data_IF_147495930011
#
_entry.id   IF_147495930011
#
_cell.length_a   1.000
_cell.length_b   1.000
_cell.length_c   1.000
_cell.angle_alpha   90.00
_cell.angle_beta   90.00
_cell.angle_gamma   90.00
#
_symmetry.space_group_name_H-M   'P 1'
#
loop_
_entity.id
_entity.type
_entity.pdbx_description
1 polymer ?
#
# COMPACT_ATOMS: atom_id res chain seq x y z
N UNK A 1 20.02 -1.37 -31.53
CA UNK A 1 18.85 -1.60 -31.18
C UNK A 1 18.77 -1.95 -29.76
N UNK A 2 20.06 -2.69 -29.27
CA UNK A 2 20.30 -2.56 -27.05
C UNK A 2 20.72 -1.11 -27.00
N UNK A 3 21.19 -0.26 -27.83
CA UNK A 3 21.31 1.30 -27.15
C UNK A 3 20.37 1.82 -26.83
N UNK A 4 18.55 1.61 -27.83
CA UNK A 4 17.87 2.13 -27.72
C UNK A 4 16.64 2.03 -26.34
N UNK A 5 17.00 0.50 -26.31
CA UNK A 5 16.02 -0.30 -25.32
C UNK A 5 16.71 -0.14 -24.19
N UNK A 6 17.92 0.29 -23.98
CA UNK A 6 18.78 0.36 -22.73
C UNK A 6 18.44 2.13 -21.95
N UNK A 7 18.60 3.08 -23.70
CA UNK A 7 18.16 4.42 -22.64
C UNK A 7 16.81 4.81 -22.47
N UNK A 8 15.62 4.01 -23.14
CA UNK A 8 14.04 3.67 -22.71
C UNK A 8 14.31 3.24 -21.15
N UNK A 9 14.63 2.12 -21.30
CA UNK A 9 14.28 1.63 -19.89
C UNK A 9 15.18 2.64 -18.92
N UNK A 10 16.32 3.12 -18.94
CA UNK A 10 17.04 4.27 -18.13
C UNK A 10 16.18 5.71 -17.57
N UNK A 11 15.34 5.71 -19.06
CA UNK A 11 14.42 7.16 -18.90
C UNK A 11 12.84 6.34 -17.96
N UNK A 12 12.05 5.14 -18.04
CA UNK A 12 11.83 4.86 -17.44
C UNK A 12 11.85 4.56 -16.07
N UNK A 13 13.14 3.95 -15.70
CA UNK A 13 13.79 4.10 -14.55
C UNK A 13 13.83 5.43 -13.19
N UNK A 14 14.10 6.35 -13.93
CA UNK A 14 14.07 7.66 -13.68
C UNK A 14 13.35 8.65 -13.28
N UNK A 15 11.58 8.44 -14.06
CA UNK A 15 10.32 9.18 -13.27
C UNK A 15 10.28 10.45 -12.53
N UNK A 16 10.75 10.07 -11.19
CA UNK A 16 10.62 10.91 -9.80
C UNK A 16 11.80 11.06 -9.17
N UNK A 17 12.88 11.25 -10.08
CA UNK A 17 14.13 11.52 -9.31
C UNK A 17 13.89 13.10 -9.11
N UNK A 18 14.34 13.45 -8.05
CA UNK A 18 13.70 14.94 -7.18
C UNK A 18 12.52 14.63 -6.29
N UNK A 19 12.01 13.51 -6.93
CA UNK A 19 10.44 13.94 -5.85
C UNK A 19 10.57 12.90 -4.55
N UNK A 20 10.04 13.75 -3.48
CA UNK A 20 10.07 13.15 -1.87
C UNK A 20 9.12 12.24 -2.31
N UNK A 21 8.89 11.18 -1.00
CA UNK A 21 8.24 10.38 -0.44
C UNK A 21 7.96 10.00 0.97
N UNK A 22 6.77 10.22 1.29
CA UNK A 22 6.79 9.21 2.53
C UNK A 22 5.89 8.26 2.59
N UNK A 23 6.41 7.39 3.32
CA UNK A 23 5.30 5.82 3.63
C UNK A 23 5.21 5.75 4.90
N UNK A 24 4.11 6.17 5.65
CA UNK A 24 3.30 5.42 6.78
C UNK A 24 3.34 3.52 6.67
N UNK A 25 3.49 2.61 6.95
CA UNK A 25 3.60 1.31 7.33
C UNK A 25 4.59 0.68 6.33
N UNK A 26 5.59 1.20 6.23
CA UNK A 26 6.61 0.38 5.21
C UNK A 26 6.97 -0.58 5.25
N UNK A 27 7.30 -0.97 6.55
CA UNK A 27 8.29 -2.19 7.08
C UNK A 27 8.09 -3.30 6.64
N UNK A 28 6.98 -3.63 5.87
CA UNK A 28 7.05 -4.99 5.19
C UNK A 28 5.54 -4.59 4.32
N UNK A 29 4.90 -6.04 3.36
CA UNK A 29 4.26 -6.21 2.83
C UNK A 29 3.93 -5.13 1.85
N UNK A 30 2.99 -4.24 1.43
CA UNK A 30 2.60 -3.45 -0.01
C UNK A 30 3.46 -2.19 0.09
N UNK A 31 3.78 -1.95 2.07
CA UNK A 31 3.80 -0.49 2.17
C UNK A 31 6.08 -0.78 1.80
N UNK A 32 6.24 -1.89 1.75
CA UNK A 32 7.79 -2.06 1.78
C UNK A 32 8.03 -1.82 -0.16
N UNK A 33 7.24 -3.14 -0.52
CA UNK A 33 7.21 -3.01 -2.19
C UNK A 33 6.94 -1.63 -2.83
N UNK A 34 6.05 -0.48 -2.12
CA UNK A 34 6.24 0.53 -2.99
C UNK A 34 7.61 1.98 -2.30
N UNK A 35 7.68 1.66 -0.98
CA UNK A 35 9.47 2.01 -1.19
C UNK A 35 9.89 1.80 -2.25
N UNK A 36 10.55 0.53 -2.50
CA UNK A 36 11.34 0.36 -3.22
C UNK A 36 11.10 0.71 -4.73
N UNK A 37 9.83 0.30 -5.00
CA UNK A 37 9.84 0.65 -6.75
C UNK A 37 9.55 2.12 -6.78
N UNK A 38 9.13 2.84 -5.99
CA UNK A 38 9.63 4.44 -5.73
C UNK A 38 10.77 4.75 -5.48
N UNK A 39 11.94 4.19 -4.92
CA UNK A 39 12.96 4.40 -4.86
C UNK A 39 13.97 3.85 -6.20
N UNK A 40 13.74 2.85 -6.95
CA UNK A 40 13.79 2.49 -8.06
C UNK A 40 13.36 3.41 -9.32
N UNK A 41 12.17 4.26 -9.00
CA UNK A 41 12.09 5.28 -9.88
C UNK A 41 12.75 6.57 -9.64
N UNK A 42 13.56 6.36 -8.84
CA UNK A 42 14.86 7.65 -8.26
C UNK A 42 13.68 8.58 -7.30
N UNK A 43 13.08 8.15 -6.60
CA UNK A 43 12.59 8.66 -5.39
C UNK A 43 13.45 9.06 -3.99
N UNK A 44 13.78 10.06 -3.56
CA UNK A 44 13.76 9.68 -2.33
C UNK A 44 12.52 9.44 -1.24
N UNK A 45 12.51 8.23 -0.26
CA UNK A 45 11.61 7.39 0.32
C UNK A 45 12.26 7.47 1.93
N UNK A 46 10.98 8.49 2.58
CA UNK A 46 11.25 8.31 3.99
C UNK A 46 10.28 6.84 4.29
N UNK A 47 10.79 6.28 4.92
CA UNK A 47 10.22 4.40 5.28
C UNK A 47 10.06 4.20 6.45
N UNK A 48 8.75 4.65 7.17
CA UNK A 48 8.35 5.01 8.54
C UNK A 48 7.63 3.60 9.02
N UNK A 49 8.03 3.07 10.23
CA UNK A 49 6.72 2.47 10.96
C UNK A 49 7.62 1.79 12.46
N UNK A 50 6.84 1.12 13.07
CA UNK A 50 7.23 0.44 14.32
C UNK A 50 8.25 -0.26 14.42
N UNK A 51 8.37 -1.56 13.99
CA UNK A 51 9.31 -2.62 13.40
C UNK A 51 11.00 -1.98 13.49
N UNK A 52 11.55 -1.91 13.98
CA UNK A 52 13.26 -1.23 13.62
C UNK A 52 13.78 -2.55 13.89
N UNK A 53 15.08 -2.63 13.97
CA UNK A 53 16.40 -3.22 14.41
C UNK A 53 16.30 -3.59 15.99
N UNK A 54 15.93 -2.60 16.90
CA UNK A 54 15.71 -2.80 18.29
C UNK A 54 14.50 -2.69 18.63
N UNK A 55 13.51 -2.88 17.90
CA UNK A 55 11.91 -2.43 18.38
C UNK A 55 10.99 -3.47 17.44
N UNK A 56 10.24 -4.40 18.29
CA UNK A 56 9.23 -5.23 17.80
C UNK A 56 7.86 -4.33 17.71
N UNK A 57 7.27 -4.22 16.86
CA UNK A 57 5.82 -3.65 17.13
C UNK A 57 4.79 -4.96 17.39
N UNK A 58 4.00 -4.49 17.69
CA UNK A 58 2.55 -5.45 18.15
C UNK A 58 2.60 -6.54 17.32
N UNK A 59 2.64 -6.32 16.19
CA UNK A 59 2.81 -7.47 15.17
C UNK A 59 3.74 -9.02 15.29
N UNK A 60 4.72 -8.26 15.97
CA UNK A 60 5.74 -9.78 16.48
C UNK A 60 6.40 -10.35 15.64
N UNK A 61 6.36 -9.42 14.42
CA UNK A 61 7.27 -9.67 13.44
C UNK A 61 8.59 -9.29 13.28
N UNK A 62 9.98 -10.11 13.26
CA UNK A 62 11.10 -9.31 13.70
C UNK A 62 11.86 -9.54 12.34
N UNK A 63 11.83 -9.86 11.52
CA UNK A 63 12.33 -10.51 9.87
C UNK A 63 12.27 -8.89 9.56
N UNK A 64 11.18 -8.08 8.99
CA UNK A 64 10.88 -6.70 8.51
C UNK A 64 11.34 -5.84 9.56
N UNK A 65 12.04 -4.50 8.76
CA UNK A 65 12.28 -3.86 9.39
C UNK A 65 12.36 -2.40 8.84
N UNK A 66 12.16 -1.22 8.84
CA UNK A 66 11.93 -0.17 8.61
C UNK A 66 13.80 0.33 7.98
N UNK A 67 14.84 -0.04 8.52
CA UNK A 67 15.70 -0.10 8.20
C UNK A 67 16.20 -0.81 6.92
N UNK A 68 15.81 -2.31 7.34
CA UNK A 68 16.04 -3.35 5.66
C UNK A 68 15.22 -3.10 4.53
N UNK A 69 13.91 -2.13 5.17
CA UNK A 69 12.94 -1.80 3.84
C UNK A 69 14.48 -0.45 2.92
N UNK A 70 14.76 0.21 4.11
CA UNK A 70 15.34 2.10 3.43
C UNK A 70 16.81 1.15 2.60
N UNK A 71 17.19 0.03 3.12
CA UNK A 71 18.39 -1.23 2.41
C UNK A 71 17.85 -1.41 1.29
N UNK A 72 16.40 -1.84 0.80
CA UNK A 72 15.96 -2.61 -0.40
C UNK A 72 15.95 -1.32 -1.30
N UNK A 73 15.40 -0.21 -0.20
CA UNK A 73 15.26 1.00 -1.71
C UNK A 73 16.53 1.39 -2.23
N UNK A 74 17.59 1.52 -1.15
CA UNK A 74 18.81 2.35 -1.44
C UNK A 74 19.39 1.06 -2.82
N UNK A 75 19.36 -0.12 -2.82
CA UNK A 75 19.53 -1.38 -3.82
C UNK A 75 18.88 -1.30 -5.06
N UNK A 76 17.48 -0.97 -4.87
CA UNK A 76 16.78 -0.82 -6.03
C UNK A 76 17.35 0.53 -6.99
N UNK A 77 17.15 1.61 -6.54
CA UNK A 77 17.55 3.04 -6.30
C UNK A 77 18.97 3.39 -7.04
N UNK A 78 20.03 2.66 -6.70
CA UNK A 78 21.48 2.77 -7.30
C UNK A 78 21.64 4.20 -7.01
N UNK A 79 22.00 5.39 -7.76
CA UNK A 79 22.46 6.44 -7.73
C UNK A 79 21.62 7.43 -7.44
N UNK A 80 20.11 7.50 -7.81
CA UNK A 80 18.68 8.37 -8.04
C UNK A 80 18.14 8.19 -7.23
N UNK A 81 17.87 7.74 -6.16
CA UNK A 81 16.73 7.55 -5.24
C UNK A 81 17.77 7.32 -4.01
N UNK A 82 16.84 7.07 -2.93
CA UNK A 82 17.21 6.59 -1.44
C UNK A 82 16.44 6.43 -0.20
N UNK A 83 16.83 5.65 0.68
CA UNK A 83 15.72 4.92 1.60
C UNK A 83 16.64 5.81 2.54
N UNK A 84 15.21 6.09 3.99
CA UNK A 84 15.82 6.98 4.64
C UNK A 84 14.77 6.29 5.60
N UNK A 85 15.06 5.58 6.52
CA UNK A 85 14.38 4.63 7.98
C UNK A 85 13.76 5.80 9.11
N UNK A 86 12.51 6.22 9.33
CA UNK A 86 12.76 6.80 10.36
C UNK A 86 11.63 6.61 11.36
N UNK A 87 11.85 5.48 12.59
CA UNK A 87 11.28 5.09 13.84
C UNK A 87 9.83 5.95 13.81
N UNK A 88 8.37 5.74 13.74
CA UNK A 88 7.46 6.89 13.79
C UNK A 88 6.34 6.22 13.86
N UNK A 89 5.69 5.56 15.26
CA UNK A 89 4.58 5.37 15.43
C UNK A 89 3.16 6.53 14.78
N UNK A 90 2.68 6.19 14.28
CA UNK A 90 1.58 7.11 13.34
C UNK A 90 0.32 6.96 14.04
N UNK A 91 0.33 6.74 15.19
CA UNK A 91 -0.54 7.10 16.80
C UNK A 91 -0.09 8.24 17.45
N UNK A 92 0.70 8.43 17.52
CA UNK A 92 1.93 9.44 18.51
C UNK A 92 2.05 10.71 17.54
N UNK A 93 0.86 11.68 17.82
CA UNK A 93 1.01 12.63 17.10
C UNK A 93 2.39 13.40 16.90
N UNK A 94 3.17 13.63 18.14
CA UNK A 94 4.45 14.35 18.07
C UNK A 94 5.70 13.49 17.00
N UNK A 95 6.01 12.15 17.00
CA UNK A 95 6.18 11.17 16.38
C UNK A 95 6.11 11.73 14.90
N UNK A 96 5.08 12.02 14.62
CA UNK A 96 4.48 12.09 12.83
C UNK A 96 5.06 13.44 13.10
N UNK A 97 4.78 14.78 13.88
CA UNK A 97 5.03 16.07 13.44
C UNK A 97 6.80 15.99 13.55
N UNK A 98 7.41 15.82 14.20
CA UNK A 98 8.91 15.35 14.20
C UNK A 98 9.53 14.92 12.89
N UNK A 99 8.88 13.74 12.75
CA UNK A 99 9.05 13.11 10.96
C UNK A 99 8.78 14.33 9.87
N UNK A 100 7.99 15.23 10.12
CA UNK A 100 7.15 15.73 9.04
C UNK A 100 8.28 17.27 9.11
N UNK A 101 8.50 17.36 10.49
CA UNK A 101 9.66 18.62 10.36
C UNK A 101 11.22 18.70 10.02
N UNK A 102 11.64 16.88 9.75
CA UNK A 102 12.78 16.97 9.40
C UNK A 102 12.54 16.52 7.91
N UNK A 103 11.27 16.47 7.38
CA UNK A 103 11.12 16.01 6.30
C UNK A 103 11.45 17.22 5.31
N UNK A 104 10.76 18.74 6.19
CA UNK A 104 10.71 19.73 5.56
C UNK A 104 11.92 20.43 5.27
N UNK A 105 12.99 19.95 7.18
CA UNK A 105 14.33 20.75 7.04
C UNK A 105 15.38 19.87 5.92
N UNK A 106 14.89 19.19 5.69
CA UNK A 106 15.93 18.18 4.85
C UNK A 106 15.80 18.41 3.05
N UNK A 107 14.73 18.35 3.10
CA UNK A 107 13.94 18.14 1.42
C UNK A 107 13.65 19.39 1.19
N UNK A 108 13.34 20.36 2.01
CA UNK A 108 11.83 21.53 1.29
C UNK A 108 10.72 21.30 0.94
N UNK A 109 10.50 19.71 0.97
CA UNK A 109 8.66 19.30 0.13
C UNK A 109 8.46 17.93 0.25
N UNK A 110 7.46 17.48 -0.09
CA UNK A 110 6.61 16.28 -0.23
C UNK A 110 5.76 16.18 -1.37
N UNK A 111 6.05 15.20 -1.96
CA UNK A 111 5.08 15.15 -3.12
C UNK A 111 4.39 14.25 -3.33
N UNK A 112 4.78 12.70 -2.46
CA UNK A 112 4.05 11.63 -2.16
C UNK A 112 3.96 11.14 -0.98
N UNK A 113 2.46 11.47 -0.66
CA UNK A 113 2.20 10.90 0.91
C UNK A 113 1.08 9.15 0.75
N UNK A 114 2.02 8.68 1.24
CA UNK A 114 1.15 6.61 1.43
C UNK A 114 0.85 6.34 2.66
N UNK A 115 -0.32 6.47 3.02
CA UNK A 115 -0.84 6.12 4.48
C UNK A 115 -0.96 4.26 4.18
N UNK A 116 -0.05 3.54 4.21
CA UNK A 116 -0.38 2.08 4.65
C UNK A 116 -0.07 0.61 5.89
N UNK A 117 -0.86 2.01 7.22
CA UNK A 117 -0.54 1.85 8.48
C UNK A 117 -1.51 0.39 8.84
N UNK A 118 -1.21 -0.91 8.94
CA UNK A 118 -2.28 -1.63 9.21
C UNK A 118 -1.31 -2.60 10.35
N UNK A 119 -1.97 -2.89 11.35
CA UNK A 119 -1.35 -3.89 11.91
C UNK A 119 -2.80 -4.77 12.84
N UNK A 120 -4.15 -4.49 12.13
CA UNK A 120 -5.18 -5.39 12.58
C UNK A 120 -5.30 -6.96 12.90
N UNK A 121 -4.55 -7.62 12.05
CA UNK A 121 -4.81 -9.30 11.36
C UNK A 121 -4.73 -9.69 12.84
N UNK A 122 -3.73 -9.21 13.65
CA UNK A 122 -3.37 -10.25 14.98
C UNK A 122 -4.44 -10.05 16.10
N UNK A 123 -5.22 -8.96 16.07
CA UNK A 123 -6.83 -8.86 16.80
C UNK A 123 -7.72 -9.42 16.30
N UNK A 124 -8.01 -10.53 15.77
CA UNK A 124 -8.41 -10.98 14.58
C UNK A 124 -8.52 -12.38 14.51
N UNK A 125 -9.94 -13.31 14.43
CA UNK A 125 -9.35 -14.37 14.48
C UNK A 125 -10.25 -15.09 13.18
N UNK A 126 -9.35 -15.21 12.41
CA UNK A 126 -9.35 -16.09 11.24
C UNK A 126 -9.93 -16.92 10.80
N UNK A 127 -9.39 -17.83 11.97
CA UNK A 127 -9.82 -19.21 12.13
C UNK A 127 -11.20 -19.71 12.40
N UNK A 128 -11.83 -18.67 13.25
CA UNK A 128 -13.05 -18.62 13.77
C UNK A 128 -14.34 -19.03 12.54
N UNK A 129 -15.55 -20.63 12.36
CA UNK A 129 -16.14 -20.28 11.83
C UNK A 129 -17.03 -19.30 11.75
N UNK A 130 -17.12 -18.60 12.59
CA UNK A 130 -18.27 -17.75 12.59
C UNK A 130 -17.41 -16.36 12.92
N UNK A 131 -17.34 -15.21 11.79
CA UNK A 131 -16.41 -13.68 13.30
C UNK A 131 -18.05 -13.08 14.21
N UNK A 132 -17.31 -13.23 15.32
CA UNK A 132 -18.36 -12.65 16.29
C UNK A 132 -19.41 -11.33 15.55
N UNK A 133 -20.75 -11.19 15.95
CA UNK A 133 -21.20 -10.01 15.76
C UNK A 133 -20.74 -8.80 16.92
N UNK A 134 -20.89 -7.58 16.58
CA UNK A 134 -20.38 -6.73 16.93
C UNK A 134 -20.51 -6.09 18.24
N UNK A 135 -21.30 -6.84 19.56
CA UNK A 135 -21.30 -6.66 20.31
C UNK A 135 -20.67 -8.04 21.29
N UNK A 136 -20.42 -9.03 20.44
CA UNK A 136 -19.54 -9.82 20.94
C UNK A 136 -18.32 -9.81 20.97
N UNK A 137 -17.92 -9.26 20.66
CA UNK A 137 -16.30 -8.57 20.30
C UNK A 137 -15.62 -8.25 21.28
N UNK A 138 -14.42 -8.31 21.60
CA UNK A 138 -13.88 -7.38 22.81
C UNK A 138 -13.63 -6.15 22.03
N UNK A 139 -13.81 -5.30 22.74
CA UNK A 139 -13.96 -3.63 22.85
C UNK A 139 -12.78 -2.84 22.76
N UNK A 140 -12.09 -3.86 23.42
CA UNK A 140 -10.44 -2.83 23.76
C UNK A 140 -9.52 -3.25 22.02
N UNK A 141 -9.70 -4.62 22.08
CA UNK A 141 -9.38 -4.99 20.17
C UNK A 141 -10.00 -4.55 18.82
N UNK A 142 -11.19 -3.96 18.92
CA UNK A 142 -11.98 -3.57 18.24
C UNK A 142 -11.83 -2.08 17.93
N UNK A 143 -11.73 -1.11 19.16
CA UNK A 143 -11.35 0.19 18.98
C UNK A 143 -9.56 0.37 18.42
N UNK A 144 -8.83 -0.97 19.08
CA UNK A 144 -7.71 -0.72 18.67
C UNK A 144 -7.54 -1.10 16.97
N UNK A 145 -8.22 -2.11 16.40
CA UNK A 145 -8.34 -1.67 15.00
C UNK A 145 -8.42 -0.65 14.56
N UNK A 146 -9.82 0.10 14.89
CA UNK A 146 -9.85 1.72 14.58
C UNK A 146 -8.52 2.23 14.33
N UNK A 147 -7.84 2.45 15.77
CA UNK A 147 -6.99 3.41 15.89
C UNK A 147 -5.46 3.12 15.19
N UNK A 148 -5.73 1.51 14.54
CA UNK A 148 -4.49 1.49 13.63
C UNK A 148 -4.25 1.28 12.38
N UNK A 149 -5.68 1.33 11.82
CA UNK A 149 -6.43 1.63 10.40
C UNK A 149 -6.98 2.74 9.96
N UNK A 150 -7.41 3.62 10.61
CA UNK A 150 -7.92 4.96 10.75
C UNK A 150 -7.43 5.99 11.33
N UNK A 151 -7.48 6.18 13.26
CA UNK A 151 -6.45 7.09 13.24
C UNK A 151 -5.08 7.56 13.26
N UNK A 152 -4.59 6.41 12.73
CA UNK A 152 -3.19 6.81 12.20
C UNK A 152 -3.04 7.11 11.04
N UNK A 153 -4.17 6.69 10.46
CA UNK A 153 -4.30 7.43 8.93
C UNK A 153 -4.72 9.22 8.47
N UNK A 154 -5.41 9.73 9.94
CA UNK A 154 -5.89 10.87 9.84
C UNK A 154 -4.58 11.56 11.14
N UNK A 155 -4.46 11.22 11.60
CA UNK A 155 -3.19 11.68 12.07
C UNK A 155 -1.57 12.07 10.89
N UNK A 156 -1.93 11.30 10.61
CA UNK A 156 -0.42 11.66 9.40
C UNK A 156 -0.77 12.01 8.54
N UNK A 157 -2.13 12.05 7.92
CA UNK A 157 -2.11 13.24 7.13
C UNK A 157 -2.92 14.46 7.25
N UNK A 158 -3.42 14.86 8.62
CA UNK A 158 -3.13 16.56 9.48
C UNK A 158 -2.03 17.10 9.56
N UNK A 159 -0.88 16.40 9.75
CA UNK A 159 0.59 16.04 9.94
C UNK A 159 1.03 16.86 8.70
N UNK A 160 1.02 15.85 7.36
CA UNK A 160 1.65 15.94 6.58
C UNK A 160 1.14 16.84 5.45
N UNK A 161 -0.08 16.73 5.16
CA UNK A 161 -0.38 17.59 4.02
C UNK A 161 -0.10 18.98 4.09
N UNK A 162 0.21 19.54 4.77
CA UNK A 162 0.31 21.19 5.25
C UNK A 162 1.55 20.95 4.41
N UNK A 163 2.88 20.46 4.12
CA UNK A 163 4.06 20.30 3.39
C UNK A 163 3.49 20.12 2.13
N UNK A 164 2.91 18.54 1.44
CA UNK A 164 2.33 18.25 0.39
C UNK A 164 1.76 19.08 -0.84
N UNK A 165 1.05 20.21 0.46
CA UNK A 165 0.58 21.32 -0.55
C UNK A 165 1.22 22.19 -0.87
N UNK A 166 2.05 22.74 -0.06
CA UNK A 166 3.42 23.75 -0.86
C UNK A 166 3.08 23.83 -1.98
N UNK A 167 3.22 22.28 -3.17
CA UNK A 167 3.96 22.61 -4.09
C UNK A 167 2.59 21.97 -4.98
N UNK A 168 2.20 22.35 -6.12
CA UNK A 168 0.87 21.49 -7.01
C UNK A 168 1.73 20.09 -7.56
N UNK A 169 0.88 19.05 -7.61
CA UNK A 169 0.85 17.68 -8.05
C UNK A 169 1.11 17.07 -6.83
N UNK A 170 1.22 17.37 -6.25
CA UNK A 170 1.33 16.22 -4.76
C UNK A 170 0.06 15.14 -4.76
N UNK A 171 0.61 14.07 -4.32
CA UNK A 171 -0.40 13.08 -4.66
C UNK A 171 -0.46 12.25 -3.43
N UNK A 172 -1.67 11.70 -2.57
CA UNK A 172 -1.75 10.99 -1.58
C UNK A 172 -2.36 10.12 -1.73
N UNK A 173 -2.08 9.08 -1.09
CA UNK A 173 -2.57 7.41 -1.47
C UNK A 173 -3.02 6.62 -0.17
N UNK A 174 -4.54 6.33 0.04
CA UNK A 174 -4.89 6.15 1.05
C UNK A 174 -4.45 4.59 1.13
N UNK A 175 -4.35 3.53 1.63
CA UNK A 175 -4.45 2.18 1.10
C UNK A 175 -5.20 1.53 1.76
N UNK A 176 -6.15 1.01 1.05
CA UNK A 176 -6.79 -0.39 2.25
C UNK A 176 -6.87 -1.57 1.33
N UNK A 177 -7.94 -2.35 1.49
CA UNK A 177 -8.37 -3.89 0.30
C UNK A 177 -9.63 -3.68 0.76
N UNK A 178 -9.93 -3.92 -0.74
CA UNK A 178 -10.88 -3.74 -1.43
C UNK A 178 -11.46 -2.59 -2.10
N UNK A 179 -12.14 -3.06 -3.41
CA UNK A 179 -12.56 -1.44 -3.99
C UNK A 179 -14.06 -1.10 -3.38
N UNK A 180 -14.39 0.37 -3.99
CA UNK A 180 -15.55 0.84 -3.26
C UNK A 180 -16.68 -0.30 -4.27
N UNK A 181 -16.85 -0.84 -5.19
CA UNK A 181 -17.84 -2.05 -5.42
C UNK A 181 -17.72 -2.92 -4.30
N UNK A 182 -16.75 -3.61 -4.28
CA UNK A 182 -16.62 -4.39 -3.46
C UNK A 182 -16.83 -4.72 -2.03
N UNK A 183 -16.47 -3.29 -1.87
CA UNK A 183 -17.03 -2.98 0.42
C UNK A 183 -18.01 -2.49 0.54
N UNK A 184 -18.81 -1.86 -0.72
CA UNK A 184 -20.27 -2.36 -1.03
C UNK A 184 -21.53 -3.43 0.40
N UNK A 185 -20.76 -4.71 -0.14
CA UNK A 185 -20.77 -5.49 1.04
C UNK A 185 -20.16 -5.41 2.07
N UNK A 186 -20.70 -5.75 3.69
CA UNK A 186 -19.77 -6.23 4.68
C UNK A 186 -19.10 -7.21 4.80
N UNK A 187 -18.13 -6.56 5.19
CA UNK A 187 -16.68 -7.90 5.14
C UNK A 187 -16.07 -8.98 6.11
N UNK A 188 -17.03 -8.53 7.16
CA UNK A 188 -16.83 -8.87 8.49
C UNK A 188 -15.40 -9.02 8.98
N UNK A 189 -15.03 -8.63 10.22
CA UNK A 189 -15.95 -8.21 12.11
C UNK A 189 -16.36 -7.02 11.21
N UNK A 190 -17.17 -6.17 12.14
CA UNK A 190 -17.46 -4.74 12.22
C UNK A 190 -16.52 -3.67 11.80
N UNK A 191 -15.30 -4.15 12.74
CA UNK A 191 -14.10 -3.36 13.45
C UNK A 191 -13.65 -3.15 11.93
N UNK A 192 -13.09 -4.34 11.38
CA UNK A 192 -12.34 -4.61 10.23
C UNK A 192 -12.62 -3.94 8.64
N UNK A 193 -14.14 -4.33 8.84
CA UNK A 193 -15.21 -3.53 7.80
C UNK A 193 -14.80 -2.18 7.84
N UNK A 194 -15.28 -1.57 8.87
CA UNK A 194 -14.80 0.02 9.18
C UNK A 194 -13.34 0.28 8.58
N UNK A 195 -12.42 -0.40 8.98
CA UNK A 195 -10.98 -0.28 8.88
C UNK A 195 -10.81 -0.13 7.47
N UNK A 196 -11.61 -1.28 6.66
CA UNK A 196 -11.27 -1.10 5.03
C UNK A 196 -11.77 -0.15 4.23
N UNK A 197 -13.26 -0.24 4.49
CA UNK A 197 -14.10 0.84 3.80
C UNK A 197 -13.62 2.36 4.20
N UNK A 198 -12.98 2.79 5.44
CA UNK A 198 -12.86 4.30 5.82
C UNK A 198 -12.02 4.83 4.88
N UNK A 199 -10.88 4.69 4.46
CA UNK A 199 -9.28 5.15 3.63
C UNK A 199 -10.00 5.27 2.12
N UNK A 200 -11.06 4.54 1.50
CA UNK A 200 -11.88 5.01 0.55
C UNK A 200 -12.56 6.68 0.44
N UNK A 201 -13.27 6.38 1.77
CA UNK A 201 -13.92 7.61 2.03
C UNK A 201 -13.01 8.76 2.56
N UNK A 202 -11.59 8.75 3.02
CA UNK A 202 -11.11 9.51 3.32
C UNK A 202 -10.28 10.01 2.15
N UNK A 203 -9.85 9.31 0.94
CA UNK A 203 -9.32 9.43 -0.18
C UNK A 203 -10.43 10.48 -1.21
N UNK A 204 -11.94 10.32 -1.27
CA UNK A 204 -13.14 10.86 -1.44
C UNK A 204 -12.82 12.70 -1.10
N UNK A 205 -12.78 12.69 0.12
CA UNK A 205 -13.22 13.70 1.12
C UNK A 205 -11.79 14.85 1.12
N UNK A 206 -10.49 13.84 1.18
CA UNK A 206 -9.28 14.90 0.46
C UNK A 206 -9.13 15.06 -0.78
N UNK A 207 -9.89 14.61 -1.38
CA UNK A 207 -9.76 14.60 -2.68
C UNK A 207 -10.38 16.16 -3.01
N UNK A 208 -11.45 16.51 -2.35
CA UNK A 208 -12.56 17.81 -2.25
C UNK A 208 -11.18 18.87 -2.04
N UNK A 209 -10.79 18.78 -0.75
CA UNK A 209 -9.79 19.71 -0.18
C UNK A 209 -8.68 19.59 -1.17
N UNK A 210 -7.75 19.01 -1.73
CA UNK A 210 -6.46 18.82 -2.42
C UNK A 210 -6.83 19.42 -3.83
N UNK A 211 -7.98 19.59 -4.12
CA UNK A 211 -8.35 19.55 -5.79
C UNK A 211 -8.00 21.40 -5.66
N UNK A 212 -7.92 22.00 -4.30
CA UNK A 212 -7.99 23.94 -5.35
C UNK A 212 -6.19 23.82 -4.47
N UNK A 213 -5.38 23.17 -4.37
CA UNK A 213 -3.99 23.06 -4.02
C UNK A 213 -3.24 22.39 -5.62
N UNK A 214 -3.68 22.12 -6.41
CA UNK A 214 -3.63 21.17 -7.35
C UNK A 214 -2.76 19.85 -7.45
N UNK A 215 -3.33 19.23 -5.95
CA UNK A 215 -3.34 18.13 -5.25
C UNK A 215 -4.20 16.84 -5.69
N UNK A 216 -3.55 15.82 -5.64
CA UNK A 216 -4.69 14.23 -6.02
C UNK A 216 -4.76 13.84 -4.65
N UNK A 217 -5.80 13.07 -4.31
CA UNK A 217 -6.27 12.14 -3.42
C UNK A 217 -7.17 10.88 -4.24
N UNK A 218 -6.16 9.90 -3.88
CA UNK A 218 -6.60 8.20 -4.40
C UNK A 218 -6.61 7.50 -3.47
N UNK A 219 -7.50 6.05 -3.12
CA UNK A 219 -7.55 4.88 -2.55
C UNK A 219 -6.90 4.06 -3.58
N UNK A 220 -5.79 3.15 -3.09
CA UNK A 220 -5.06 2.32 -3.82
C UNK A 220 -5.42 0.88 -3.19
N UNK A 221 -6.09 -0.29 -4.04
CA UNK A 221 -5.95 -1.50 -3.12
C UNK A 221 -4.57 -2.36 -3.82
N UNK A 222 -4.56 -3.63 -3.14
CA UNK A 222 -3.91 -4.37 -3.63
C UNK A 222 -4.90 -5.62 -3.78
N UNK A 223 -4.99 -6.38 -5.27
CA UNK A 223 -5.79 -7.71 -4.83
C UNK A 223 -5.34 -8.57 -4.04
N UNK A 224 -5.28 -9.77 -4.24
CA UNK A 224 -5.09 -10.96 -2.81
C UNK A 224 -3.58 -10.75 -3.08
N UNK A 225 -3.07 -10.59 -1.99
CA UNK A 225 -1.33 -10.14 -1.80
C UNK A 225 -0.78 -10.97 -1.61
N UNK A 226 -0.02 -11.61 -1.78
CA UNK A 226 1.34 -12.51 -1.37
C UNK A 226 2.53 -11.60 -0.95
N UNK A 227 2.09 -11.22 0.55
CA UNK A 227 2.65 -10.69 1.65
C UNK A 227 3.61 -11.66 2.17
N UNK A 228 4.76 -11.39 3.10
CA UNK A 228 5.37 -12.20 4.06
C UNK A 228 4.83 -13.02 4.93
N UNK A 229 3.48 -12.32 5.43
CA UNK A 229 2.71 -13.00 5.98
C UNK A 229 1.86 -13.79 5.65
N UNK A 230 1.10 -13.42 3.91
CA UNK A 230 0.33 -14.38 3.40
C UNK A 230 1.15 -15.74 2.94
N UNK A 231 2.41 -15.72 2.80
CA UNK A 231 3.31 -16.79 2.25
C UNK A 231 4.24 -17.59 3.68
N UNK A 232 4.55 -17.01 4.46
CA UNK A 232 5.05 -17.53 5.51
C UNK A 232 4.07 -17.98 6.99
N UNK A 233 3.25 -17.08 6.96
CA UNK A 233 2.34 -17.60 8.15
C UNK A 233 1.02 -18.12 7.76
N UNK A 234 0.22 -17.70 6.76
CA UNK A 234 -1.05 -18.33 6.61
C UNK A 234 -1.36 -19.42 5.50
N UNK A 235 0.35 -19.79 4.99
CA UNK A 235 0.08 -20.71 3.62
C UNK A 235 1.47 -21.53 3.79
N UNK A 236 2.20 -21.13 4.67
CA UNK A 236 3.78 -21.97 5.02
C UNK A 236 4.45 -22.12 3.23
N UNK A 237 4.27 -21.18 2.28
CA UNK A 237 4.89 -21.12 0.81
C UNK A 237 6.00 -20.22 0.95
N UNK A 238 6.97 -20.24 0.11
CA UNK A 238 7.56 -19.07 -0.73
C UNK A 238 6.77 -18.36 -1.86
N UNK A 239 7.61 -17.33 -2.61
CA UNK A 239 7.39 -16.48 -3.72
C UNK A 239 7.49 -17.74 -5.15
N UNK A 240 8.74 -18.43 -4.40
CA UNK A 240 9.11 -19.43 -5.58
C UNK A 240 8.28 -20.57 -5.58
N UNK A 241 7.48 -21.07 -4.72
CA UNK A 241 6.46 -21.70 -4.75
C UNK A 241 4.73 -21.96 -4.16
N UNK A 242 4.75 -20.52 -4.08
CA UNK A 242 3.76 -19.76 -3.71
C UNK A 242 2.28 -20.52 -4.51
N UNK A 243 2.11 -21.00 -5.86
CA UNK A 243 1.75 -22.01 -6.19
C UNK A 243 1.08 -23.09 -5.94
N UNK A 244 1.99 -23.47 -4.90
CA UNK A 244 1.50 -25.26 -4.07
C UNK A 244 0.29 -24.78 -2.94
N UNK A 245 0.19 -23.56 -2.87
CA UNK A 245 -0.99 -23.24 -1.76
C UNK A 245 -2.30 -23.38 -2.35
N UNK A 246 -2.61 -23.41 -4.01
CA UNK A 246 -4.06 -23.66 -4.59
C UNK A 246 -4.35 -24.92 -4.49
N UNK A 247 -3.04 -26.13 -4.07
CA UNK A 247 -4.18 -27.25 -3.74
C UNK A 247 -5.03 -27.26 -2.24
N UNK A 248 -5.22 -26.24 -1.61
CA UNK A 248 -5.96 -26.26 -0.41
C UNK A 248 -6.57 -24.89 -0.23
N UNK A 249 -6.37 -23.98 -1.49
CA UNK A 249 -6.84 -22.63 -1.74
C UNK A 249 -6.60 -22.21 -2.96
N UNK A 250 -7.19 -23.33 -3.74
CA UNK A 250 -7.77 -22.43 -5.30
C UNK A 250 -7.61 -21.32 -6.07
N UNK A 251 -8.61 -20.16 -5.32
CA UNK A 251 -8.89 -19.13 -5.45
C UNK A 251 -7.51 -18.05 -5.42
N UNK A 252 -6.58 -18.81 -4.68
CA UNK A 252 -5.01 -17.88 -4.46
C UNK A 252 -4.20 -17.86 -5.76
N UNK A 253 -4.49 -18.59 -6.76
CA UNK A 253 -4.19 -18.31 -8.39
C UNK A 253 -4.27 -17.22 -8.56
N UNK A 254 -5.17 -16.27 -8.27
CA UNK A 254 -5.91 -14.73 -8.86
C UNK A 254 -4.23 -13.99 -7.92
N UNK A 255 -3.31 -14.01 -7.09
CA UNK A 255 -2.78 -13.28 -6.42
C UNK A 255 -1.66 -12.53 -7.09
N UNK A 256 -1.20 -11.63 -6.33
CA UNK A 256 -0.26 -10.76 -7.11
C UNK A 256 0.89 -10.38 -6.27
N UNK A 257 1.55 -10.27 -6.08
CA UNK A 257 2.95 -10.11 -5.37
C UNK A 257 2.89 -8.65 -4.99
N UNK A 258 3.47 -7.69 -3.75
CA UNK A 258 3.54 -6.70 -3.36
C UNK A 258 4.41 -5.63 -4.57
N UNK A 259 5.25 -6.28 -5.33
CA UNK A 259 5.79 -5.39 -6.18
C UNK A 259 4.61 -4.75 -7.18
N UNK A 260 3.69 -5.43 -7.63
CA UNK A 260 2.68 -5.28 -8.66
C UNK A 260 2.13 -3.63 -8.69
N UNK A 261 1.62 -3.83 -6.99
CA UNK A 261 0.92 -2.51 -5.90
C UNK A 261 1.78 -0.99 -6.22
N UNK A 262 3.43 -1.77 -6.08
CA UNK A 262 4.38 -0.89 -6.22
C UNK A 262 4.67 -0.15 -7.48
N UNK A 263 4.27 -0.58 -8.22
CA UNK A 263 4.10 -0.50 -9.75
C UNK A 263 2.65 0.07 -10.61
N UNK A 264 1.92 0.14 -9.45
CA UNK A 264 0.14 0.74 -9.57
C UNK A 264 0.95 2.49 -9.12
N UNK A 265 1.82 2.26 -7.83
CA UNK A 265 1.67 3.48 -7.11
C UNK A 265 2.83 4.52 -8.32
N UNK A 266 3.73 3.93 -8.82
CA UNK A 266 4.91 4.78 -9.72
C UNK A 266 3.89 4.98 -10.78
N UNK A 267 3.73 4.44 -10.97
CA UNK A 267 2.66 4.83 -12.79
C UNK A 267 1.50 5.67 -12.10
N UNK A 268 0.77 5.62 -10.99
CA UNK A 268 -0.16 7.04 -10.62
C UNK A 268 1.20 8.12 -10.25
N UNK A 269 1.93 8.24 -9.68
CA UNK A 269 2.68 9.73 -9.44
C UNK A 269 3.71 9.67 -10.49
N UNK A 270 4.06 9.14 -11.36
CA UNK A 270 4.60 9.87 -13.01
C UNK A 270 3.79 9.82 -13.61
N UNK A 271 2.24 9.94 -13.51
CA UNK A 271 1.07 10.35 -14.35
C UNK A 271 0.87 12.33 -14.76
N UNK A 272 1.21 12.72 -15.36
CA UNK A 272 1.11 14.40 -15.42
C UNK A 272 -0.58 14.55 -15.38
N UNK A 273 -1.30 13.56 -15.73
CA UNK A 273 -2.81 13.21 -15.62
C UNK A 273 -3.22 12.79 -14.55
N UNK A 274 -2.89 12.40 -13.71
CA UNK A 274 -3.42 11.65 -12.79
C UNK A 274 -4.45 12.22 -11.42
N UNK A 275 -4.60 13.97 -12.06
CA UNK A 275 -6.19 14.40 -11.37
C UNK A 275 -7.10 13.99 -11.84
N UNK A 276 -7.26 13.08 -13.11
CA UNK A 276 -8.52 12.82 -13.26
C UNK A 276 -8.86 11.41 -12.11
N UNK A 277 -8.03 10.79 -11.27
CA UNK A 277 -8.18 9.92 -10.47
C UNK A 277 -8.42 10.21 -9.15
N UNK A 278 -8.57 11.84 -9.39
CA UNK A 278 -9.09 12.01 -7.41
C UNK A 278 -10.31 11.90 -6.58
N UNK A 279 -10.16 11.43 -6.08
CA UNK A 279 -11.17 11.22 -5.17
C UNK A 279 -11.08 9.62 -5.46
N UNK A 280 -11.21 8.92 -6.08
CA UNK A 280 -11.54 7.21 -6.37
C UNK A 280 -10.78 6.35 -5.87
N UNK A 281 -11.46 4.89 -5.91
CA UNK A 281 -11.12 4.21 -5.57
C UNK A 281 -10.52 3.15 -6.87
N UNK A 282 -8.94 2.65 -6.67
CA UNK A 282 -8.43 2.26 -7.51
C UNK A 282 -7.88 1.09 -7.33
N UNK A 283 -7.64 -0.14 -8.32
CA UNK A 283 -6.93 -1.38 -7.74
C UNK A 283 -5.56 -1.47 -8.23
N UNK A 284 -4.44 -1.89 -7.94
CA UNK A 284 -3.15 -2.85 -8.87
C UNK A 284 -3.53 -3.33 -10.44
N UNK A 285 -4.57 -4.01 -10.03
CA UNK A 285 -4.75 -4.15 -11.74
C UNK A 285 -5.70 -3.50 -12.42
N UNK A 286 -6.61 -2.54 -11.87
CA UNK A 286 -7.02 -1.61 -12.71
C UNK A 286 -5.92 -1.03 -13.18
N UNK A 287 -5.28 -0.62 -12.49
CA UNK A 287 -4.29 0.26 -12.63
C UNK A 287 -3.10 -0.04 -13.65
N UNK A 288 -2.74 -1.50 -13.92
CA UNK A 288 -2.11 -2.14 -14.66
C UNK A 288 -2.98 -2.30 -15.91
N UNK A 289 -3.70 -2.26 -16.33
CA UNK A 289 -4.91 -2.61 -17.80
C UNK A 289 -4.51 -0.92 -17.95
N UNK A 290 -4.84 0.14 -17.54
CA UNK A 290 -4.76 1.52 -17.84
C UNK A 290 -3.77 1.99 -18.71
N UNK A 291 -1.82 1.65 -17.48
CA UNK A 291 -0.80 1.99 -17.81
C UNK A 291 -0.13 1.25 -18.24
N UNK A 292 -0.52 0.14 -18.53
CA UNK A 292 0.08 -1.26 -19.06
C UNK A 292 1.69 -1.63 -18.25
N UNK A 293 1.76 -1.85 -17.10
CA UNK A 293 2.43 -2.51 -16.31
C UNK A 293 2.39 -3.79 -16.00
N UNK A 294 2.95 -4.96 -15.43
CA UNK A 294 2.76 -6.44 -15.32
C UNK A 294 3.32 -6.40 -13.87
N UNK A 295 2.97 -7.79 -13.57
CA UNK A 295 3.21 -8.32 -12.14
C UNK A 295 5.27 -8.77 -12.11
N UNK A 296 6.09 -9.23 -11.45
CA UNK A 296 6.84 -9.92 -11.78
C UNK A 296 7.19 -11.18 -12.80
N UNK A 297 5.94 -11.86 -12.62
CA UNK A 297 5.97 -12.88 -13.38
C UNK A 297 5.47 -12.91 -14.36
N UNK A 298 5.49 -11.52 -14.91
CA UNK A 298 4.36 -11.07 -16.27
C UNK A 298 3.46 -10.96 -16.49
N UNK A 299 2.55 -11.13 -15.60
CA UNK A 299 0.97 -11.62 -15.51
C UNK A 299 0.62 -10.12 -14.98
N UNK A 300 -0.34 -9.51 -15.55
CA UNK A 300 -1.68 -8.81 -14.79
C UNK A 300 -2.89 -9.07 -13.94
N UNK A 301 -2.62 -9.61 -13.01
CA UNK A 301 -3.95 -10.10 -12.09
C UNK A 301 -5.01 -8.80 -11.81
N UNK A 302 -6.16 -9.30 -12.08
CA UNK A 302 -7.36 -8.29 -12.04
C UNK A 302 -8.50 -8.98 -10.87
N UNK A 303 -7.67 -9.30 -9.66
CA UNK A 303 -8.25 -9.92 -8.64
C UNK A 303 -9.95 -9.38 -7.92
N UNK A 304 -10.06 -8.28 -8.31
CA UNK A 304 -11.52 -7.88 -7.61
C UNK A 304 -12.22 -8.47 -8.50
N UNK A 305 -12.12 -8.13 -9.71
CA UNK A 305 -13.44 -8.54 -10.89
C UNK A 305 -13.36 -10.22 -10.63
N UNK A 306 -12.09 -10.90 -10.61
CA UNK A 306 -12.10 -12.31 -10.15
C UNK A 306 -12.96 -12.60 -9.26
N UNK A 307 -12.91 -12.00 -7.96
CA UNK A 307 -13.33 -12.09 -6.75
C UNK A 307 -14.79 -12.13 -6.69
N UNK A 308 -15.30 -11.11 -7.63
CA UNK A 308 -16.59 -10.98 -8.33
C UNK A 308 -17.08 -11.98 -8.94
N UNK A 309 -16.61 -11.97 -9.77
CA UNK A 309 -17.20 -12.85 -11.41
C UNK A 309 -17.12 -14.82 -11.29
N UNK A 310 -15.93 -14.84 -10.57
CA UNK A 310 -15.87 -16.51 -10.14
C UNK A 310 -16.33 -16.73 -8.41
N UNK A 311 -15.23 -16.04 -7.73
CA UNK A 311 -14.88 -16.76 -5.88
C UNK A 311 -16.36 -16.04 -5.15
N UNK A 312 -17.10 -15.01 -5.33
CA UNK A 312 -18.33 -14.98 -4.62
C UNK A 312 -19.58 -15.45 -5.30
N UNK A 313 -19.27 -16.02 -6.44
CA UNK A 313 -20.47 -17.31 -7.35
C UNK A 313 -20.29 -18.65 -6.92
N UNK A 314 -19.13 -19.36 -6.22
CA UNK A 314 -18.99 -20.52 -6.09
C UNK A 314 -18.43 -20.96 -6.82
N UNK A 315 -17.72 -20.48 -8.39
CA UNK A 315 -17.00 -21.27 -9.38
C UNK A 315 -16.05 -21.48 -9.01
N UNK A 316 -15.62 -22.63 -9.86
CA UNK A 316 -14.65 -23.18 -9.86
C UNK A 316 -12.99 -22.30 -10.14
N UNK A 317 -12.07 -22.34 -9.52
CA UNK A 317 -10.91 -21.59 -10.21
C UNK A 317 -10.37 -21.25 -10.82
N UNK A 318 -10.88 -20.80 -12.13
CA UNK A 318 -10.74 -20.06 -13.34
C UNK A 318 -9.67 -18.75 -13.49
N UNK A 319 -8.26 -18.87 -13.71
CA UNK A 319 -8.10 -17.30 -13.81
C UNK A 319 -7.76 -16.78 -15.01
N UNK A 320 -8.36 -17.68 -16.06
CA UNK A 320 -8.23 -17.34 -17.58
C UNK A 320 -9.19 -16.11 -18.01
N UNK A 321 -8.43 -14.90 -18.46
CA UNK A 321 -9.08 -13.44 -18.85
C UNK A 321 -8.74 -12.87 -17.64
N UNK A 322 -8.32 -13.12 -16.64
CA UNK A 322 -8.04 -12.07 -15.19
C UNK A 322 -6.75 -12.56 -14.60
N UNK A 323 -5.70 -12.65 -15.67
CA UNK A 323 -4.30 -13.01 -15.46
C UNK A 323 -3.01 -12.54 -16.25
#
# INVERSE_FOLDING_TARGET
METTAQTKAQEHGRQLEGKVALIGGATRGAGRAMAVELGRAGATVYVTGRTTREHVSEVGRTTETIEGTAELVDEAAGATGRGIAVPTDHLEPDQVRALVDRIDREQGRLDILVNDMWGGDVLLDWSAEKQPDMWDMDLDKGLRIMRLGIESHIITSHTALPLLVRNPGGLLVEVTDGTEEYNRRYRKPFFYDLAKTTPIRMAHDLGEELKEHGCTAVCLTPGWLRSEAMLDTAFKVTEDNWRDACAHVPHFAISETPTYVGRALVALAADPDAARWNGQSLSSGGLAQEYGFTDVDGSAPDAWRYLIEVESQGKPADVTGYR
#
